data_IF_667692536067
#
_entry.id   IF_667692536067
#
_cell.length_a   1.000
_cell.length_b   1.000
_cell.length_c   1.000
_cell.angle_alpha   90.00
_cell.angle_beta   90.00
_cell.angle_gamma   90.00
#
_symmetry.space_group_name_H-M   'P 1'
#
loop_
_entity.id
_entity.type
_entity.pdbx_description
1 polymer ?
#
# COMPACT_ATOMS: atom_id res chain seq x y z
N UNK A 1 -3.31 18.46 -60.72
CA UNK A 1 -4.72 18.87 -59.96
C UNK A 1 -4.70 17.63 -58.78
N UNK A 2 -3.72 17.88 -57.69
CA UNK A 2 -4.18 16.77 -56.57
C UNK A 2 -5.30 17.13 -56.13
N UNK A 3 -6.68 16.09 -56.35
CA UNK A 3 -7.69 15.63 -55.75
C UNK A 3 -7.13 15.67 -53.86
N UNK A 4 -7.14 16.38 -52.75
CA UNK A 4 -7.56 16.31 -51.33
C UNK A 4 -8.51 16.33 -51.13
N UNK A 5 -9.16 15.30 -51.64
CA UNK A 5 -10.92 14.90 -50.91
C UNK A 5 -10.68 14.59 -49.29
N UNK A 6 -11.24 15.08 -47.99
CA UNK A 6 -11.22 14.73 -47.43
C UNK A 6 -12.41 13.88 -47.07
N UNK A 7 -12.27 12.14 -47.52
CA UNK A 7 -13.35 11.24 -46.99
C UNK A 7 -13.35 10.90 -45.90
N UNK A 8 -14.47 11.56 -45.16
CA UNK A 8 -14.83 11.05 -43.81
C UNK A 8 -16.55 11.64 -43.40
N UNK A 9 -17.06 10.86 -43.39
CA UNK A 9 -18.54 11.36 -42.54
C UNK A 9 -18.13 12.19 -41.59
N UNK A 10 -18.77 13.58 -41.34
CA UNK A 10 -18.17 14.32 -39.97
C UNK A 10 -18.61 13.76 -38.68
N UNK A 11 -17.65 13.58 -37.91
CA UNK A 11 -17.85 12.69 -36.74
C UNK A 11 -19.54 12.99 -35.84
N UNK A 12 -20.62 12.23 -35.71
CA UNK A 12 -21.44 12.21 -35.19
C UNK A 12 -21.44 13.09 -33.30
N UNK A 13 -20.70 12.58 -33.21
CA UNK A 13 -20.16 13.18 -31.62
C UNK A 13 -19.03 14.62 -31.59
N UNK A 14 -19.31 15.55 -31.39
CA UNK A 14 -18.45 16.48 -31.18
C UNK A 14 -17.59 16.70 -29.24
N UNK A 15 -17.16 17.92 -29.16
CA UNK A 15 -16.23 18.32 -28.12
C UNK A 15 -17.53 18.32 -26.94
N UNK A 16 -18.46 18.91 -26.78
CA UNK A 16 -19.99 19.45 -26.37
C UNK A 16 -20.46 17.92 -25.51
N UNK A 17 -19.99 16.87 -26.39
CA UNK A 17 -20.89 15.68 -26.32
C UNK A 17 -19.54 14.76 -24.92
N UNK A 18 -18.14 14.95 -25.54
CA UNK A 18 -17.23 15.14 -24.52
C UNK A 18 -17.58 15.74 -23.04
N UNK A 19 -17.47 17.01 -22.98
CA UNK A 19 -17.65 17.97 -21.94
C UNK A 19 -19.28 17.05 -20.99
N UNK A 20 -20.26 17.39 -21.48
CA UNK A 20 -21.70 16.35 -21.23
C UNK A 20 -21.31 15.40 -20.17
N UNK A 21 -20.22 14.39 -20.60
CA UNK A 21 -20.20 13.35 -20.06
C UNK A 21 -19.02 13.37 -18.67
N UNK A 22 -18.09 14.13 -18.51
CA UNK A 22 -17.64 14.84 -17.77
C UNK A 22 -18.56 15.48 -16.74
N UNK A 23 -19.52 16.50 -17.41
CA UNK A 23 -20.31 16.91 -16.35
C UNK A 23 -20.81 16.06 -15.29
N UNK A 24 -21.60 14.73 -16.05
CA UNK A 24 -22.05 13.79 -15.54
C UNK A 24 -21.72 13.16 -14.81
N UNK A 25 -20.16 13.19 -14.58
CA UNK A 25 -19.49 12.19 -14.23
C UNK A 25 -19.17 12.80 -12.42
N UNK A 26 -19.34 13.88 -12.61
CA UNK A 26 -18.89 14.79 -11.61
C UNK A 26 -20.20 14.81 -10.45
N UNK A 27 -21.19 14.37 -10.66
CA UNK A 27 -22.91 14.24 -10.27
C UNK A 27 -22.55 13.35 -9.52
N UNK A 28 -23.26 12.99 -8.53
CA UNK A 28 -23.77 11.27 -7.89
C UNK A 28 -24.15 10.51 -9.00
N UNK A 29 -24.23 9.10 -8.94
CA UNK A 29 -25.21 8.65 -9.33
C UNK A 29 -26.07 8.36 -9.33
N UNK A 30 -26.79 7.76 -10.38
CA UNK A 30 -28.81 7.62 -9.60
C UNK A 30 -28.60 6.61 -8.54
N UNK A 31 -30.09 6.74 -7.71
CA UNK A 31 -30.10 6.50 -6.57
C UNK A 31 -30.30 4.93 -6.90
N UNK A 32 -29.42 3.98 -5.52
CA UNK A 32 -29.08 2.67 -5.68
C UNK A 32 -27.72 2.48 -6.21
N UNK A 33 -26.96 3.31 -6.61
CA UNK A 33 -26.21 3.12 -7.64
C UNK A 33 -24.33 3.95 -6.87
N UNK A 34 -23.64 2.54 -6.70
CA UNK A 34 -22.41 3.78 -6.09
C UNK A 34 -21.21 4.47 -6.72
N UNK A 35 -21.56 4.09 -8.65
CA UNK A 35 -20.99 4.32 -9.02
C UNK A 35 -21.60 4.55 -10.70
N UNK A 36 -21.07 5.28 -11.13
CA UNK A 36 -21.18 5.55 -12.52
C UNK A 36 -20.51 4.37 -13.91
N UNK A 37 -21.52 3.81 -14.41
CA UNK A 37 -21.00 3.22 -15.72
C UNK A 37 -21.35 3.46 -16.87
N UNK A 38 -20.69 3.05 -18.03
CA UNK A 38 -20.83 3.46 -19.47
C UNK A 38 -22.59 3.24 -19.33
N UNK A 39 -23.18 1.73 -19.35
CA UNK A 39 -24.52 2.09 -19.52
C UNK A 39 -25.10 3.01 -18.66
N UNK A 40 -25.07 3.14 -17.52
CA UNK A 40 -25.82 4.14 -16.81
C UNK A 40 -25.51 5.89 -17.29
N UNK A 41 -24.09 5.87 -18.04
CA UNK A 41 -23.95 7.11 -18.75
C UNK A 41 -24.33 7.37 -19.76
N UNK A 42 -24.77 6.24 -20.72
CA UNK A 42 -26.08 6.10 -21.79
C UNK A 42 -27.24 6.56 -21.50
N UNK A 43 -28.23 5.81 -20.49
CA UNK A 43 -29.13 5.56 -20.06
C UNK A 43 -29.45 7.14 -19.71
N UNK A 44 -28.58 8.14 -19.10
CA UNK A 44 -28.86 9.45 -18.88
C UNK A 44 -28.35 10.89 -19.60
N UNK A 45 -27.80 10.28 -20.68
CA UNK A 45 -27.50 11.03 -21.99
C UNK A 45 -28.54 10.86 -23.10
N UNK A 46 -28.84 9.96 -23.11
CA UNK A 46 -30.03 9.26 -24.17
C UNK A 46 -29.45 9.39 -25.75
N UNK A 47 -29.17 10.54 -25.81
CA UNK A 47 -28.37 11.14 -27.53
C UNK A 47 -26.76 10.12 -27.82
N UNK A 48 -26.02 9.35 -26.85
CA UNK A 48 -24.83 9.63 -27.23
C UNK A 48 -24.77 7.78 -26.97
N UNK A 49 -23.97 7.16 -27.63
CA UNK A 49 -23.92 5.64 -28.18
C UNK A 49 -22.89 5.26 -26.76
N UNK A 50 -23.40 3.87 -25.74
CA UNK A 50 -22.24 3.83 -25.11
C UNK A 50 -20.78 3.43 -25.50
N UNK A 51 -20.61 3.04 -26.91
CA UNK A 51 -19.39 2.87 -26.99
C UNK A 51 -18.27 4.37 -27.88
N UNK A 52 -19.24 5.27 -28.08
CA UNK A 52 -18.66 6.38 -28.23
C UNK A 52 -18.19 7.01 -26.55
N UNK A 53 -19.01 6.58 -25.13
CA UNK A 53 -18.78 7.10 -23.86
C UNK A 53 -17.49 6.27 -24.02
N UNK A 54 -16.88 4.86 -23.85
CA UNK A 54 -16.02 4.11 -23.90
C UNK A 54 -14.76 4.52 -24.64
N UNK A 55 -14.47 4.69 -25.70
CA UNK A 55 -14.26 5.43 -26.40
C UNK A 55 -13.84 6.73 -25.69
N UNK A 56 -14.37 8.02 -25.96
CA UNK A 56 -14.28 9.39 -24.65
C UNK A 56 -13.05 8.78 -23.53
N UNK A 57 -13.79 7.92 -22.54
CA UNK A 57 -12.95 7.71 -21.03
C UNK A 57 -11.67 7.19 -21.48
N UNK A 58 -11.42 5.94 -22.74
CA UNK A 58 -10.02 5.43 -22.62
C UNK A 58 -9.57 6.50 -23.23
N UNK A 59 -9.58 7.58 -24.11
CA UNK A 59 -9.01 9.10 -24.87
C UNK A 59 -8.77 10.07 -23.57
N UNK A 60 -9.34 9.89 -22.54
CA UNK A 60 -9.00 10.94 -21.55
C UNK A 60 -8.13 10.10 -20.05
N UNK A 61 -8.07 8.65 -19.86
CA UNK A 61 -7.57 7.57 -19.25
C UNK A 61 -8.43 8.04 -18.11
N UNK A 62 -9.86 7.72 -18.23
CA UNK A 62 -10.67 7.71 -17.37
C UNK A 62 -10.82 6.09 -17.30
N UNK A 63 -10.73 5.78 -16.16
CA UNK A 63 -11.31 3.82 -15.70
C UNK A 63 -12.10 4.39 -14.72
N UNK A 64 -13.54 3.81 -15.41
CA UNK A 64 -14.60 3.98 -14.04
C UNK A 64 -14.52 2.81 -13.24
N UNK A 65 -13.77 1.74 -13.60
CA UNK A 65 -13.73 0.15 -12.63
C UNK A 65 -12.81 0.81 -11.92
N UNK A 66 -11.75 1.17 -11.90
CA UNK A 66 -10.60 1.54 -10.94
C UNK A 66 -10.81 2.25 -9.93
N UNK A 67 -10.56 1.79 -8.68
CA UNK A 67 -10.71 2.21 -7.61
C UNK A 67 -9.46 2.20 -6.64
N UNK A 68 -8.82 3.70 -6.45
CA UNK A 68 -7.67 3.90 -5.41
C UNK A 68 -8.01 4.57 -4.37
N UNK A 69 -7.97 3.64 -3.13
CA UNK A 69 -8.16 4.46 -1.70
C UNK A 69 -7.15 5.57 -1.82
N UNK A 70 -7.39 6.45 -1.87
CA UNK A 70 -6.26 8.10 -1.46
C UNK A 70 -6.88 8.74 -0.38
N UNK A 71 -5.63 8.93 0.26
CA UNK A 71 -5.01 9.26 1.70
C UNK A 71 -4.13 10.70 1.62
N UNK A 72 -5.03 12.04 1.91
CA UNK A 72 -4.21 12.87 1.54
C UNK A 72 -3.58 13.44 3.15
N UNK A 73 -2.39 13.80 2.96
CA UNK A 73 -2.12 14.46 4.17
C UNK A 73 -2.65 15.75 4.56
N UNK A 74 -3.32 15.55 5.62
CA UNK A 74 -3.58 17.45 6.48
C UNK A 74 -2.24 17.44 7.24
N UNK A 75 -1.50 16.92 7.60
CA UNK A 75 -0.17 17.31 8.23
C UNK A 75 0.50 18.70 7.76
N UNK A 76 0.32 20.05 8.68
CA UNK A 76 1.28 21.09 8.01
C UNK A 76 2.43 21.10 7.75
N UNK A 77 3.15 20.17 8.97
CA UNK A 77 4.64 20.16 8.93
C UNK A 77 4.90 18.58 7.84
N UNK A 78 4.10 18.33 6.30
CA UNK A 78 4.44 17.25 5.44
C UNK A 78 5.40 17.30 5.02
N UNK A 79 6.21 18.64 4.25
CA UNK A 79 7.30 19.02 3.60
C UNK A 79 8.22 18.86 4.27
N UNK A 80 8.44 19.18 5.77
CA UNK A 80 9.90 18.98 6.83
C UNK A 80 9.73 17.71 7.39
N UNK A 81 9.04 17.10 7.81
CA UNK A 81 9.19 15.41 8.17
C UNK A 81 9.06 14.56 6.77
N UNK A 82 8.44 14.78 5.56
CA UNK A 82 8.96 14.20 4.52
C UNK A 82 10.32 14.11 3.70
N UNK A 83 10.98 15.51 3.94
CA UNK A 83 12.26 15.65 3.56
C UNK A 83 13.51 14.91 4.32
N UNK A 84 13.27 15.04 5.81
CA UNK A 84 13.90 14.59 6.79
C UNK A 84 14.15 13.05 6.32
N UNK A 85 12.69 11.96 6.96
CA UNK A 85 12.60 10.71 6.21
C UNK A 85 13.40 10.48 4.49
N UNK A 86 13.30 11.39 4.01
CA UNK A 86 13.80 11.12 2.66
C UNK A 86 15.37 11.03 2.33
N UNK A 87 15.98 12.41 3.04
CA UNK A 87 17.15 12.05 3.22
C UNK A 87 17.82 11.52 4.24
N UNK A 88 17.23 11.02 5.09
CA UNK A 88 17.71 9.59 5.86
C UNK A 88 17.90 8.14 5.10
N UNK A 89 17.06 8.33 3.88
CA UNK A 89 16.89 7.14 3.12
C UNK A 89 18.25 6.86 2.02
N UNK A 90 18.39 8.25 1.88
CA UNK A 90 19.53 8.73 0.62
C UNK A 90 20.74 8.82 1.26
N UNK A 91 21.02 9.56 2.39
CA UNK A 91 22.14 9.97 2.86
C UNK A 91 22.35 9.61 4.44
N UNK A 92 22.28 8.49 5.12
CA UNK A 92 22.13 8.38 6.42
C UNK A 92 23.44 8.85 7.02
N UNK A 93 23.06 9.07 8.60
CA UNK A 93 24.69 9.45 8.90
C UNK A 93 25.47 8.83 9.12
N UNK A 94 26.97 9.42 9.50
CA UNK A 94 28.02 8.03 9.45
C UNK A 94 27.30 7.40 11.00
N UNK A 95 27.96 6.01 10.91
CA UNK A 95 28.44 4.85 11.79
C UNK A 95 26.57 4.82 12.33
N UNK A 96 25.45 5.20 11.82
CA UNK A 96 24.00 4.79 11.89
C UNK A 96 23.43 3.91 11.61
N UNK A 97 22.23 3.32 11.99
CA UNK A 97 21.63 2.40 11.36
C UNK A 97 19.85 3.08 10.62
N UNK A 98 19.37 2.91 9.55
CA UNK A 98 18.18 3.48 9.69
C UNK A 98 17.34 2.34 9.42
N UNK A 99 16.30 2.42 10.18
CA UNK A 99 15.36 1.22 10.73
C UNK A 99 13.81 1.78 10.06
N UNK A 100 13.46 1.53 9.28
CA UNK A 100 11.81 1.27 9.05
C UNK A 100 11.01 0.37 10.18
N UNK A 101 10.17 0.96 10.88
CA UNK A 101 9.51 0.00 11.44
C UNK A 101 8.13 0.13 11.75
N UNK A 102 7.34 -0.79 11.50
CA UNK A 102 5.81 -0.74 11.57
C UNK A 102 5.58 -2.51 12.16
N UNK A 103 3.83 -2.46 12.60
CA UNK A 103 3.50 -3.80 12.52
C UNK A 103 2.35 -3.93 11.52
N UNK A 104 2.20 -5.45 11.53
CA UNK A 104 1.18 -5.62 10.84
C UNK A 104 0.01 -6.72 11.51
N UNK A 105 -0.56 -6.18 12.27
CA UNK A 105 -1.80 -6.60 13.31
C UNK A 105 -3.10 -7.74 12.54
N UNK A 106 -3.06 -8.72 13.49
CA UNK A 106 -4.05 -9.70 13.09
C UNK A 106 -3.80 -10.51 11.77
N UNK A 107 -2.55 -10.91 11.55
CA UNK A 107 -2.85 -11.85 10.65
C UNK A 107 -3.13 -13.15 11.23
N UNK A 108 -4.09 -13.53 10.16
CA UNK A 108 -5.21 -15.03 10.36
C UNK A 108 -4.32 -15.87 10.21
N UNK A 109 -4.56 -17.10 11.42
CA UNK A 109 -4.22 -18.40 10.82
C UNK A 109 -5.65 -19.30 10.12
N UNK A 110 -5.70 -18.79 8.86
CA UNK A 110 -7.10 -19.62 7.99
C UNK A 110 -6.48 -20.78 7.36
N UNK A 111 -7.23 -21.76 7.81
CA UNK A 111 -7.24 -23.54 7.35
C UNK A 111 -8.41 -23.22 6.03
N UNK A 112 -7.52 -23.58 5.12
CA UNK A 112 -8.72 -23.81 4.11
C UNK A 112 -8.22 -24.90 2.67
N UNK A 113 -9.33 -26.24 2.29
CA UNK A 113 -9.20 -27.25 1.77
C UNK A 113 -8.77 -26.61 0.40
N UNK A 114 -7.33 -26.99 0.06
CA UNK A 114 -6.14 -27.04 -1.32
C UNK A 114 -6.54 -28.03 -2.11
N UNK A 115 -6.54 -27.39 -3.56
CA UNK A 115 -6.35 -28.64 -3.89
C UNK A 115 -6.16 -28.14 -6.03
N UNK A 116 -6.37 -29.02 -7.25
CA UNK A 116 -5.91 -28.85 -8.18
C UNK A 116 -8.00 -28.41 -8.55
N UNK A 117 -8.26 -27.38 -9.56
CA UNK A 117 -9.40 -27.61 -10.31
C UNK A 117 -9.26 -27.90 -11.41
N UNK A 118 -9.46 -28.89 -12.25
CA UNK A 118 -9.47 -29.29 -14.07
C UNK A 118 -10.69 -28.62 -14.57
N UNK A 119 -10.69 -27.51 -15.35
CA UNK A 119 -11.25 -27.10 -16.12
C UNK A 119 -11.70 -27.76 -17.68
N UNK A 120 -13.16 -27.73 -17.86
CA UNK A 120 -13.87 -28.30 -19.22
C UNK A 120 -12.62 -28.46 -20.47
N UNK A 121 -11.56 -27.52 -20.49
CA UNK A 121 -10.75 -26.95 -21.65
C UNK A 121 -9.70 -27.57 -21.36
N UNK A 122 -9.22 -28.71 -20.28
CA UNK A 122 -8.23 -29.49 -19.95
C UNK A 122 -7.29 -28.51 -19.06
N UNK A 123 -7.49 -27.40 -18.85
CA UNK A 123 -6.17 -26.69 -17.58
C UNK A 123 -6.42 -27.21 -16.37
N UNK A 124 -5.25 -26.98 -15.52
CA UNK A 124 -5.36 -27.68 -14.12
C UNK A 124 -5.40 -26.04 -13.66
N UNK A 125 -6.23 -25.17 -12.62
CA UNK A 125 -5.42 -24.32 -12.06
C UNK A 125 -5.55 -24.81 -10.24
N UNK A 126 -4.69 -23.64 -9.51
CA UNK A 126 -4.59 -24.53 -7.83
C UNK A 126 -6.52 -23.66 -7.64
N UNK A 127 -6.85 -24.29 -6.84
CA UNK A 127 -8.22 -23.68 -6.35
C UNK A 127 -8.12 -24.05 -4.76
N UNK A 128 -8.89 -22.93 -4.19
CA UNK A 128 -9.02 -23.12 -2.94
C UNK A 128 -10.28 -23.22 -2.45
N UNK A 129 -10.87 -23.97 -1.27
CA UNK A 129 -12.48 -23.78 -0.78
C UNK A 129 -12.63 -22.11 -0.20
N UNK A 130 -13.69 -21.59 -0.93
CA UNK A 130 -14.49 -20.62 -0.23
C UNK A 130 -14.48 -20.85 1.29
N UNK A 131 -14.96 -21.88 2.04
CA UNK A 131 -15.17 -22.19 2.98
C UNK A 131 -13.70 -22.07 3.87
N UNK A 132 -13.25 -21.84 4.68
CA UNK A 132 -12.67 -21.73 5.72
C UNK A 132 -12.69 -22.21 7.33
N UNK A 133 -11.73 -22.31 8.14
CA UNK A 133 -11.87 -22.61 9.96
C UNK A 133 -10.23 -21.22 10.00
N UNK A 134 -11.21 -20.40 11.23
CA UNK A 134 -9.98 -18.93 11.99
C UNK A 134 -9.41 -20.34 12.66
N UNK A 135 -8.34 -20.45 12.93
CA UNK A 135 -7.29 -20.81 14.02
C UNK A 135 -6.79 -19.85 15.07
N UNK A 136 -7.27 -18.90 14.81
CA UNK A 136 -6.60 -17.36 15.78
C UNK A 136 -5.73 -16.25 15.05
N UNK A 137 -4.93 -15.41 15.56
CA UNK A 137 -4.17 -14.67 14.66
C UNK A 137 -3.16 -13.99 15.41
N UNK A 138 -1.79 -13.66 15.18
CA UNK A 138 -0.68 -13.05 15.18
C UNK A 138 -0.59 -11.43 14.97
N UNK A 139 0.46 -10.88 15.66
CA UNK A 139 0.88 -9.68 15.37
C UNK A 139 2.23 -9.47 15.09
N UNK A 140 2.78 -9.46 13.73
CA UNK A 140 3.93 -9.73 13.73
C UNK A 140 4.26 -7.77 13.88
N UNK A 141 5.80 -7.69 14.35
CA UNK A 141 6.60 -5.96 14.08
C UNK A 141 7.35 -6.66 13.45
N UNK A 142 8.37 -5.51 12.76
CA UNK A 142 9.12 -5.77 11.85
C UNK A 142 10.07 -4.28 11.65
N UNK A 143 11.36 -4.71 11.49
CA UNK A 143 12.35 -3.67 11.08
C UNK A 143 13.06 -4.16 9.80
N UNK A 144 12.65 -3.16 8.81
CA UNK A 144 13.93 -3.43 7.82
C UNK A 144 15.06 -2.27 7.79
N UNK A 145 15.88 -2.95 7.85
CA UNK A 145 17.14 -2.11 7.61
C UNK A 145 17.63 -1.43 6.51
N UNK A 146 17.42 0.09 6.25
CA UNK A 146 17.27 0.61 4.83
C UNK A 146 18.69 0.33 4.55
N UNK A 147 19.78 0.35 4.86
CA UNK A 147 21.10 0.24 4.19
C UNK A 147 20.94 -1.07 3.79
N UNK A 148 20.89 -2.15 4.29
CA UNK A 148 21.18 -3.68 3.81
C UNK A 148 19.89 -4.67 3.35
N UNK A 149 18.69 -3.59 3.37
CA UNK A 149 17.14 -4.38 2.88
C UNK A 149 16.71 -5.44 3.87
N UNK A 150 17.61 -5.99 4.80
CA UNK A 150 17.83 -7.53 6.01
C UNK A 150 15.98 -6.86 6.92
N UNK A 151 15.20 -7.90 7.11
CA UNK A 151 14.05 -7.63 7.82
C UNK A 151 14.56 -8.14 9.03
N UNK A 152 14.15 -7.75 10.20
CA UNK A 152 13.87 -8.83 11.35
C UNK A 152 12.60 -8.51 12.01
N UNK A 153 11.67 -9.73 12.39
CA UNK A 153 10.77 -9.85 12.45
C UNK A 153 10.55 -10.55 13.96
N UNK A 154 9.26 -10.01 14.80
CA UNK A 154 8.68 -10.53 16.05
C UNK A 154 7.86 -10.97 16.43
N UNK A 155 6.83 -11.88 16.63
CA UNK A 155 5.67 -12.03 16.74
C UNK A 155 5.06 -12.00 18.34
N UNK A 156 3.58 -10.71 18.23
CA UNK A 156 3.17 -10.82 19.58
C UNK A 156 2.18 -10.99 19.32
N UNK A 157 1.07 -11.54 20.72
CA UNK A 157 -0.46 -11.60 20.53
C UNK A 157 -1.27 -9.80 20.64
N UNK A 158 -0.26 -9.11 20.82
CA UNK A 158 -1.30 -7.94 20.67
C UNK A 158 0.12 -6.69 20.45
N UNK A 159 -0.31 -5.38 20.08
CA UNK A 159 0.17 -4.50 19.44
C UNK A 159 0.31 -2.91 20.40
N UNK A 160 0.97 -3.18 21.91
CA UNK A 160 0.47 -2.33 22.97
C UNK A 160 2.22 -1.78 22.87
N UNK A 161 2.21 -0.59 23.64
CA UNK A 161 3.53 0.19 23.92
C UNK A 161 4.30 -0.97 24.57
N UNK A 162 4.11 -1.44 25.74
CA UNK A 162 4.91 -2.36 26.13
C UNK A 162 5.28 -3.51 25.17
N UNK A 163 4.86 -4.61 23.74
CA UNK A 163 5.29 -5.36 22.97
C UNK A 163 6.19 -4.29 22.39
N UNK A 164 5.78 -3.22 21.40
CA UNK A 164 6.90 -1.97 20.81
C UNK A 164 8.05 -1.75 21.86
N UNK A 165 8.06 -1.43 23.04
CA UNK A 165 8.99 -1.16 23.75
C UNK A 165 10.42 -2.83 24.04
N UNK A 166 9.87 -3.71 23.77
CA UNK A 166 10.18 -5.07 23.94
C UNK A 166 11.13 -5.35 22.24
N UNK A 167 10.18 -4.78 21.61
CA UNK A 167 10.69 -5.17 20.30
C UNK A 167 11.92 -3.76 19.98
N UNK A 168 11.85 -2.88 20.31
CA UNK A 168 12.72 -1.57 20.38
C UNK A 168 13.89 -2.31 21.06
N UNK A 169 13.90 -2.61 22.57
CA UNK A 169 15.12 -3.37 23.27
C UNK A 169 16.08 -4.67 22.51
N UNK A 170 15.12 -4.96 21.66
CA UNK A 170 15.76 -6.25 20.98
C UNK A 170 16.90 -5.55 19.73
N UNK A 171 16.25 -3.99 18.86
CA UNK A 171 17.18 -3.61 18.10
C UNK A 171 18.33 -3.41 18.65
N UNK A 172 17.92 -2.23 20.02
CA UNK A 172 18.81 -1.28 20.32
C UNK A 172 20.12 -2.63 20.65
N UNK A 173 19.73 -3.56 21.15
CA UNK A 173 20.75 -4.94 21.32
C UNK A 173 21.30 -5.38 20.21
N UNK A 174 20.44 -5.48 19.13
CA UNK A 174 21.36 -5.94 17.57
C UNK A 174 22.29 -4.82 17.36
N UNK A 175 21.82 -3.34 17.69
CA UNK A 175 22.91 -2.56 16.94
C UNK A 175 23.76 -1.91 17.70
N UNK A 176 23.97 -1.80 18.91
CA UNK A 176 25.32 -1.84 19.91
C UNK A 176 26.23 -1.06 19.54
N UNK A 177 26.60 0.58 20.20
CA UNK A 177 27.75 0.83 19.88
C UNK A 177 27.48 1.79 18.26
N UNK A 178 25.89 2.04 17.63
CA UNK A 178 25.32 2.38 16.77
C UNK A 178 24.48 3.55 17.17
N UNK A 179 24.42 4.99 16.58
CA UNK A 179 22.83 5.70 16.74
C UNK A 179 21.96 4.62 15.53
N UNK A 180 20.68 4.86 15.87
CA UNK A 180 19.26 4.30 15.27
C UNK A 180 18.63 5.34 15.40
N UNK A 181 18.96 5.49 13.79
CA UNK A 181 17.40 6.13 13.65
C UNK A 181 16.32 5.24 12.74
N UNK A 182 15.02 5.49 13.64
CA UNK A 182 14.00 4.66 13.85
C UNK A 182 12.75 5.62 12.64
N UNK A 183 12.38 4.94 11.06
CA UNK A 183 10.86 5.49 11.13
C UNK A 183 10.04 5.09 11.06
N UNK A 184 8.58 5.73 11.81
CA UNK A 184 7.28 4.97 12.26
C UNK A 184 6.74 5.91 11.99
N UNK A 185 5.26 5.46 12.24
CA UNK A 185 4.01 6.17 11.55
C UNK A 185 3.52 7.15 13.13
N UNK A 186 2.75 7.40 12.81
CA UNK A 186 1.93 8.61 13.90
C UNK A 186 1.22 7.40 15.22
N UNK A 187 1.21 6.36 14.80
CA UNK A 187 0.38 5.58 15.72
C UNK A 187 1.02 6.10 17.70
N UNK A 188 -0.14 6.04 18.51
CA UNK A 188 -0.40 6.29 20.01
C UNK A 188 0.62 5.62 20.43
N UNK A 189 1.08 4.38 20.29
CA UNK A 189 1.91 3.37 20.97
C UNK A 189 3.21 3.17 20.68
N UNK A 190 3.83 3.96 19.35
CA UNK A 190 5.21 4.68 19.02
C UNK A 190 5.74 6.59 20.01
N UNK A 191 4.98 7.03 20.20
CA UNK A 191 4.88 8.21 20.87
C UNK A 191 5.70 8.06 22.22
N UNK A 192 6.53 9.19 22.46
CA UNK A 192 7.00 8.89 23.89
C UNK A 192 6.29 9.12 25.38
N UNK A 193 6.19 8.47 26.47
CA UNK A 193 5.27 8.23 27.33
C UNK A 193 6.07 8.29 28.50
N UNK A 194 5.71 8.36 29.35
CA UNK A 194 5.63 9.06 30.69
C UNK A 194 6.84 7.26 31.25
N UNK A 195 7.11 6.43 30.31
CA UNK A 195 7.81 4.79 30.43
C UNK A 195 9.62 6.20 30.54
N UNK A 196 9.65 7.10 30.01
CA UNK A 196 11.02 7.48 29.46
C UNK A 196 12.10 6.68 28.90
N UNK A 197 11.24 5.80 28.46
CA UNK A 197 12.49 4.45 26.74
C UNK A 197 13.50 5.20 26.51
N UNK A 198 12.54 6.51 25.64
CA UNK A 198 13.72 6.90 24.57
C UNK A 198 14.70 7.87 25.51
N UNK A 199 14.08 8.41 26.45
CA UNK A 199 15.19 9.26 27.26
C UNK A 199 16.75 8.49 27.80
N UNK A 200 16.42 7.46 28.10
CA UNK A 200 17.45 6.00 28.61
C UNK A 200 18.05 5.49 27.49
N UNK A 201 17.91 5.94 26.23
CA UNK A 201 18.64 5.77 25.29
C UNK A 201 18.40 6.67 24.61
N UNK A 202 19.63 7.42 24.34
CA UNK A 202 20.15 8.56 23.61
C UNK A 202 20.64 8.42 22.33
N UNK A 203 20.98 7.15 22.10
CA UNK A 203 21.21 7.06 20.87
C UNK A 203 20.11 6.29 20.04
N UNK A 204 19.03 6.55 20.11
CA UNK A 204 17.65 6.11 19.50
C UNK A 204 17.13 7.58 18.95
N UNK A 205 16.76 7.80 17.46
CA UNK A 205 16.19 8.73 17.29
C UNK A 205 14.84 8.44 16.60
N UNK A 206 13.84 9.05 16.88
CA UNK A 206 12.43 8.49 16.25
C UNK A 206 12.05 9.81 15.12
N UNK A 207 11.70 9.41 13.77
CA UNK A 207 11.55 10.11 13.13
C UNK A 207 9.93 9.75 12.26
N UNK A 208 9.15 10.23 13.01
CA UNK A 208 7.47 10.07 12.45
C UNK A 208 6.90 10.42 10.83
N UNK A 209 6.82 9.68 10.36
CA UNK A 209 6.21 10.07 9.02
C UNK A 209 4.95 10.73 9.27
N UNK A 210 4.77 11.96 8.19
CA UNK A 210 3.45 13.18 8.14
C UNK A 210 2.30 12.28 8.38
N UNK A 211 1.06 12.30 9.03
CA UNK A 211 -0.07 12.00 8.87
C UNK A 211 -0.78 11.58 7.63
N UNK A 212 -1.12 9.96 7.73
CA UNK A 212 -1.78 9.52 6.66
C UNK A 212 -0.70 9.32 5.24
N UNK A 213 0.88 9.21 5.27
CA UNK A 213 1.56 9.30 4.87
C UNK A 213 2.22 7.77 4.93
N UNK A 214 1.68 6.91 5.63
CA UNK A 214 2.59 5.36 5.47
C UNK A 214 2.95 5.13 4.47
N UNK A 215 2.90 5.24 3.29
CA UNK A 215 3.87 4.53 2.00
C UNK A 215 5.42 5.39 2.66
N UNK A 216 5.64 6.20 2.84
CA UNK A 216 6.98 6.88 3.33
C UNK A 216 7.63 5.63 4.20
N UNK A 217 7.12 5.16 5.09
CA UNK A 217 7.87 4.08 5.66
C UNK A 217 7.60 2.62 5.01
N UNK A 218 9.35 2.64 4.30
CA UNK A 218 9.63 1.47 3.38
C UNK A 218 9.52 0.34 4.13
N UNK A 219 9.16 -0.07 5.41
CA UNK A 219 8.79 -1.81 5.61
C UNK A 219 7.01 -1.79 4.78
N UNK A 220 6.37 -1.20 4.70
CA UNK A 220 5.05 -1.57 4.33
C UNK A 220 5.55 -2.11 2.95
N UNK A 221 6.49 -1.62 1.99
CA UNK A 221 6.60 -2.31 0.84
C UNK A 221 6.71 -3.71 0.92
N UNK A 222 7.67 -4.18 2.22
CA UNK A 222 7.97 -5.79 2.76
C UNK A 222 6.87 -6.04 3.06
N UNK A 223 6.09 -5.48 3.83
CA UNK A 223 4.78 -6.35 4.16
C UNK A 223 3.71 -6.73 3.10
N UNK A 224 3.89 -5.75 1.82
CA UNK A 224 3.16 -6.20 0.87
C UNK A 224 3.55 -7.31 0.13
N UNK A 225 5.36 -7.16 -0.04
CA UNK A 225 5.90 -8.86 -0.34
C UNK A 225 5.21 -9.87 0.11
N UNK A 226 5.45 -9.80 1.90
CA UNK A 226 4.78 -10.63 2.41
C UNK A 226 3.93 -10.89 2.26
N UNK A 227 3.05 -10.33 2.09
CA UNK A 227 1.24 -10.47 2.10
C UNK A 227 0.97 -11.30 0.45
N UNK A 228 1.66 -11.18 -0.34
CA UNK A 228 1.49 -11.46 -1.59
C UNK A 228 2.60 -12.58 -2.03
N UNK A 229 3.79 -12.66 -1.13
CA UNK A 229 4.17 -13.73 -1.97
C UNK A 229 4.63 -15.11 -0.45
N UNK A 230 3.96 -14.52 0.39
CA UNK A 230 3.85 -15.53 1.35
C UNK A 230 2.16 -16.07 1.82
N UNK A 231 1.78 -14.78 2.46
CA UNK A 231 0.62 -15.04 3.04
C UNK A 231 -0.86 -15.52 2.09
N UNK A 232 -0.83 -14.81 0.85
CA UNK A 232 -1.83 -15.01 -0.28
C UNK A 232 -1.56 -16.41 -0.90
N UNK A 233 -3.23 -17.30 -0.16
CA UNK A 233 -3.02 -18.11 -0.65
C UNK A 233 -2.62 -19.32 -0.01
N UNK A 234 -1.82 -19.29 1.09
CA UNK A 234 -1.08 -19.95 2.61
C UNK A 234 -3.01 -20.57 3.24
N UNK A 235 -2.54 -21.74 3.55
CA UNK A 235 -3.67 -22.88 4.73
C UNK A 235 -2.78 -23.16 5.72
N UNK A 236 -3.44 -22.72 7.24
CA UNK A 236 -2.30 -22.69 8.20
C UNK A 236 -3.15 -23.29 8.97
N UNK A 237 -2.83 -24.62 9.87
CA UNK A 237 -4.18 -25.19 11.12
C UNK A 237 -3.59 -24.95 12.33
N UNK A 238 -2.88 -23.86 12.32
CA UNK A 238 -2.76 -23.19 13.59
C UNK A 238 -1.99 -21.84 13.72
N UNK A 239 -1.72 -21.06 15.03
CA UNK A 239 -0.99 -19.76 14.90
C UNK A 239 0.32 -20.08 14.96
N UNK A 240 1.04 -21.30 15.74
CA UNK A 240 2.61 -21.61 16.10
C UNK A 240 3.08 -21.95 14.07
N UNK A 241 1.83 -22.53 13.54
CA UNK A 241 2.33 -22.85 11.96
C UNK A 241 2.42 -21.76 11.11
N UNK A 242 1.88 -21.06 11.32
CA UNK A 242 1.73 -19.77 10.88
C UNK A 242 2.93 -18.90 11.06
N UNK A 243 3.39 -18.49 12.21
CA UNK A 243 4.40 -18.19 12.68
C UNK A 243 5.72 -18.39 12.45
N UNK A 244 5.90 -19.83 12.06
CA UNK A 244 6.58 -20.35 11.78
C UNK A 244 7.13 -20.23 9.89
N UNK A 245 5.87 -20.26 9.17
CA UNK A 245 5.63 -20.06 8.07
C UNK A 245 6.35 -18.78 7.81
N UNK A 246 6.15 -17.58 8.71
CA UNK A 246 6.20 -15.77 8.55
C UNK A 246 8.24 -15.62 8.57
N UNK A 247 8.48 -16.76 9.67
CA UNK A 247 10.06 -16.86 10.07
C UNK A 247 10.63 -17.58 9.25
N UNK A 248 10.28 -18.44 8.26
CA UNK A 248 11.39 -18.94 7.21
C UNK A 248 11.34 -18.30 6.01
N UNK A 249 9.97 -17.94 5.81
CA UNK A 249 9.58 -16.16 4.75
C UNK A 249 11.01 -15.15 5.33
N UNK A 250 11.12 -15.00 6.75
CA UNK A 250 11.88 -13.98 6.59
C UNK A 250 13.37 -14.11 6.40
N UNK A 251 13.64 -15.95 7.06
CA UNK A 251 14.59 -16.20 6.75
C UNK A 251 15.37 -16.07 5.36
N UNK A 252 14.76 -16.72 4.62
CA UNK A 252 14.72 -17.02 2.99
C UNK A 252 15.24 -15.36 2.44
N UNK A 253 14.11 -14.50 2.67
CA UNK A 253 14.23 -13.29 2.19
C UNK A 253 15.53 -12.48 2.46
N UNK A 254 15.99 -12.67 3.70
CA UNK A 254 17.07 -12.34 3.96
C UNK A 254 18.43 -12.80 3.23
N UNK A 255 18.59 -14.02 2.69
CA UNK A 255 19.66 -14.34 1.74
C UNK A 255 19.71 -13.47 0.87
N UNK A 256 18.82 -13.22 0.17
CA UNK A 256 19.32 -11.99 -1.14
C UNK A 256 18.03 -10.75 -0.91
N UNK A 257 18.74 -10.16 0.68
CA UNK A 257 18.08 -9.20 0.77
C UNK A 257 18.76 -8.02 0.13
N UNK A 258 17.76 -6.81 -0.37
CA UNK A 258 18.86 -5.45 -0.86
C UNK A 258 17.58 -4.37 -0.70
N UNK A 259 18.73 -3.25 -0.76
CA UNK A 259 17.99 -1.90 -0.31
C UNK A 259 17.24 -1.61 -1.49
N UNK A 260 15.40 -1.13 -0.83
CA UNK A 260 14.52 -0.65 -1.70
C UNK A 260 15.67 0.76 -2.00
N UNK A 261 15.46 1.07 -3.34
CA UNK A 261 15.98 2.81 -3.87
C UNK A 261 14.79 3.32 -4.26
N UNK A 262 14.93 4.48 -3.24
CA UNK A 262 14.25 5.51 -3.46
C UNK A 262 14.37 6.53 -5.13
N UNK A 263 13.61 6.33 -5.92
CA UNK A 263 13.44 6.73 -6.87
C UNK A 263 13.01 8.16 -7.67
N UNK A 264 12.28 8.53 -6.40
CA UNK A 264 11.54 10.21 -6.68
C UNK A 264 12.16 11.30 -6.13
N UNK A 265 12.63 12.06 -7.28
CA UNK A 265 13.55 12.77 -6.52
C UNK A 265 12.33 13.81 -5.71
N UNK A 266 10.97 14.55 -5.74
CA UNK A 266 10.13 15.10 -5.63
C UNK A 266 9.34 14.42 -4.98
N UNK A 267 8.49 14.48 -3.70
CA UNK A 267 7.49 13.89 -2.78
C UNK A 267 6.37 15.31 -2.99
N UNK A 268 5.45 14.63 -3.32
CA UNK A 268 4.18 15.49 -3.48
C UNK A 268 3.17 15.25 -2.64
N UNK A 269 2.72 16.10 -1.63
CA UNK A 269 1.06 15.92 -1.50
C UNK A 269 -0.04 15.88 -2.72
N UNK A 270 -0.11 14.67 -3.06
CA UNK A 270 -1.03 14.68 -4.11
C UNK A 270 -2.44 15.39 -3.80
N UNK A 271 -3.15 16.06 -4.25
CA UNK A 271 -4.24 16.44 -4.13
C UNK A 271 -5.53 15.79 -4.90
N UNK A 272 -6.82 15.58 -4.55
CA UNK A 272 -8.06 14.88 -5.38
C UNK A 272 -8.00 16.05 -6.36
N UNK A 273 -8.23 16.13 -7.71
CA UNK A 273 -8.95 17.74 -8.28
C UNK A 273 -10.75 17.28 -7.97
N UNK A 274 -11.64 18.13 -7.43
CA UNK A 274 -12.89 18.53 -7.37
C UNK A 274 -13.69 17.85 -8.12
N UNK A 275 -13.20 17.75 -9.58
CA UNK A 275 -14.11 17.50 -10.41
C UNK A 275 -13.59 16.20 -12.06
N UNK A 276 -14.08 16.02 -12.81
CA UNK A 276 -13.76 15.53 -14.27
C UNK A 276 -13.59 16.90 -14.98
N UNK A 277 -14.72 17.57 -14.85
CA UNK A 277 -14.37 18.66 -15.77
C UNK A 277 -13.90 20.06 -15.71
N UNK A 278 -12.96 19.78 -15.17
CA UNK A 278 -11.92 21.35 -15.08
C UNK A 278 -10.22 20.60 -15.79
#
# INVERSE_FOLDING_TARGET
MSETGERGAEPRYGPEHGKRILALLDRPPPAGYSNWTAPLLTRELVDIHEQYIWRFLRSQKIDLSGRKSWCQSTDPDFVPKAAEIVGLYMNPPDNAVVLSIDEKPSIQALERAQGYLKLPNGRAMIGQSHDYKRNGTTTLFAALNVGTGEVTGRHYKRRRRLEFLDFMNRMVKRYQGKEIHVVLDNLSTHKPKRDLWLARHPNVHFHYTPTHTSWLNQIEIWFSILSGKSLKGGSFGSVPELIAHIDAFIANYNEEARPFVWTKSVVHQKRMKPCFAV
#
